data_IF_409871459369
#
_entry.id   IF_409871459369
#
_cell.length_a   1.000
_cell.length_b   1.000
_cell.length_c   1.000
_cell.angle_alpha   90.00
_cell.angle_beta   90.00
_cell.angle_gamma   90.00
#
_symmetry.space_group_name_H-M   'P 1'
#
loop_
_entity.id
_entity.type
_entity.pdbx_description
1 polymer ?
#
# COMPACT_ATOMS: atom_id res chain seq x y z
N UNK A 1 -30.93 2.53 7.31
CA UNK A 1 -30.50 3.67 7.67
C UNK A 1 -29.35 3.52 8.94
N UNK A 2 -29.80 2.68 10.14
CA UNK A 2 -28.24 2.55 10.50
C UNK A 2 -27.10 2.04 9.94
N UNK A 3 -26.52 1.31 8.80
CA UNK A 3 -25.28 0.92 8.11
C UNK A 3 -25.30 2.43 7.39
N UNK A 4 -25.71 2.84 6.86
CA UNK A 4 -25.11 4.06 5.88
C UNK A 4 -24.39 5.39 7.14
N UNK A 5 -24.76 5.33 8.36
CA UNK A 5 -24.59 5.92 9.32
C UNK A 5 -23.15 5.15 9.81
N UNK A 6 -22.91 4.29 10.10
CA UNK A 6 -21.49 3.38 10.28
C UNK A 6 -20.75 3.40 9.70
N UNK A 7 -20.78 3.24 8.19
CA UNK A 7 -19.84 3.39 7.18
C UNK A 7 -19.12 5.31 7.22
N UNK A 8 -20.20 6.19 7.35
CA UNK A 8 -20.12 7.60 7.09
C UNK A 8 -18.77 7.78 8.27
N UNK A 9 -19.14 6.59 9.83
CA UNK A 9 -18.61 7.35 11.20
C UNK A 9 -17.12 6.45 11.17
N UNK A 10 -16.84 5.96 10.17
CA UNK A 10 -15.19 4.97 10.34
C UNK A 10 -14.75 5.83 9.21
N UNK A 11 -15.21 6.13 8.16
CA UNK A 11 -14.99 7.09 7.37
C UNK A 11 -14.09 8.29 7.44
N UNK A 12 -15.06 8.90 8.24
CA UNK A 12 -14.51 10.24 9.33
C UNK A 12 -14.02 10.08 10.10
N UNK A 13 -13.51 9.21 10.65
CA UNK A 13 -12.54 8.53 11.70
C UNK A 13 -11.27 8.41 11.20
N UNK A 14 -11.52 7.35 9.76
CA UNK A 14 -10.46 7.40 9.38
C UNK A 14 -9.43 8.62 8.54
N UNK A 15 -10.17 9.54 8.07
CA UNK A 15 -9.76 10.83 7.21
C UNK A 15 -8.98 11.32 8.51
N UNK A 16 -9.90 11.20 9.99
CA UNK A 16 -9.39 11.97 11.36
C UNK A 16 -7.83 11.38 11.46
N UNK A 17 -7.71 10.47 11.61
CA UNK A 17 -6.12 9.49 11.92
C UNK A 17 -5.22 10.30 10.73
N UNK A 18 -5.50 10.11 9.14
CA UNK A 18 -4.98 10.99 8.13
C UNK A 18 -4.31 12.20 8.28
N UNK A 19 -5.32 13.25 8.93
CA UNK A 19 -5.43 14.27 9.44
C UNK A 19 -4.24 14.72 10.45
N UNK A 20 -4.45 14.10 11.15
CA UNK A 20 -3.47 14.05 12.26
C UNK A 20 -1.86 13.43 11.54
N UNK A 21 -1.61 12.57 11.09
CA UNK A 21 -0.48 12.42 10.97
C UNK A 21 0.22 13.37 9.90
N UNK A 22 -0.14 14.37 9.55
CA UNK A 22 0.23 15.42 8.39
C UNK A 22 1.21 16.34 9.26
N UNK A 23 1.14 16.21 10.72
CA UNK A 23 1.63 17.48 11.50
C UNK A 23 2.35 16.83 12.56
N UNK A 24 1.60 15.22 13.05
CA UNK A 24 1.89 14.35 14.27
C UNK A 24 2.52 12.99 13.74
N UNK A 25 3.81 12.43 14.62
CA UNK A 25 3.94 10.93 14.67
C UNK A 25 2.88 10.12 14.70
N UNK A 26 2.67 8.87 14.37
CA UNK A 26 1.77 8.38 14.98
C UNK A 26 2.24 7.85 16.07
N UNK A 27 2.97 7.50 17.05
CA UNK A 27 3.23 7.71 18.30
C UNK A 27 2.32 8.78 19.24
N UNK A 28 2.57 9.75 18.71
CA UNK A 28 1.99 10.93 19.59
C UNK A 28 0.56 11.25 19.35
N UNK A 29 0.14 10.61 18.06
CA UNK A 29 -1.32 11.13 18.18
C UNK A 29 -2.14 9.92 19.06
N UNK A 30 -3.12 11.17 19.86
CA UNK A 30 -4.34 10.25 20.46
C UNK A 30 -5.46 9.90 19.67
N UNK A 31 -6.47 9.21 20.64
CA UNK A 31 -7.72 9.28 20.22
C UNK A 31 -8.55 10.36 20.33
N UNK A 32 -8.27 11.60 20.98
CA UNK A 32 -8.99 12.50 21.49
C UNK A 32 -8.45 13.62 20.00
N UNK A 33 -7.55 13.28 19.54
CA UNK A 33 -6.45 13.92 18.57
C UNK A 33 -7.44 13.93 17.14
N UNK A 34 -7.68 12.51 16.85
CA UNK A 34 -8.44 11.63 15.75
C UNK A 34 -10.65 12.35 15.91
N UNK A 35 -10.86 12.15 17.13
CA UNK A 35 -11.96 11.93 17.45
C UNK A 35 -12.21 13.73 17.32
N UNK A 36 -11.16 14.96 17.34
CA UNK A 36 -11.25 16.37 17.42
C UNK A 36 -11.32 16.44 15.68
N UNK A 37 -10.65 15.69 14.65
CA UNK A 37 -10.05 15.91 13.43
C UNK A 37 -11.25 15.57 12.73
N UNK A 38 -11.47 14.08 13.26
CA UNK A 38 -12.95 13.41 12.59
C UNK A 38 -14.34 14.23 12.92
N UNK A 39 -14.40 15.28 13.55
CA UNK A 39 -15.63 15.87 14.27
C UNK A 39 -16.86 14.66 14.87
N UNK A 40 -16.03 13.63 15.36
CA UNK A 40 -17.36 12.55 16.25
C UNK A 40 -16.56 12.77 17.98
N UNK A 41 -17.48 11.91 18.30
CA UNK A 41 -17.50 11.99 20.26
C UNK A 41 -16.92 10.30 20.26
N UNK A 42 -16.11 10.45 21.06
CA UNK A 42 -15.12 9.40 21.53
C UNK A 42 -16.07 7.98 21.93
N UNK A 43 -16.99 7.97 22.71
CA UNK A 43 -18.37 7.32 22.54
C UNK A 43 -18.42 6.68 20.69
N UNK A 44 -18.35 7.30 19.77
CA UNK A 44 -18.73 7.10 18.25
C UNK A 44 -17.01 6.58 18.14
N UNK A 45 -16.11 6.62 18.51
CA UNK A 45 -14.74 6.16 18.29
C UNK A 45 -14.24 4.92 18.76
N UNK A 46 -15.17 4.85 20.12
CA UNK A 46 -14.93 3.72 20.55
C UNK A 46 -15.64 2.61 20.23
N UNK A 47 -16.71 2.50 19.43
CA UNK A 47 -17.73 1.68 18.76
C UNK A 47 -17.10 1.01 17.41
N UNK A 48 -16.51 1.33 16.96
CA UNK A 48 -15.63 0.92 16.20
C UNK A 48 -14.26 0.45 16.14
N UNK A 49 -13.59 1.07 17.37
CA UNK A 49 -12.17 0.66 17.06
C UNK A 49 -12.06 0.90 18.90
N UNK A 50 -11.43 -0.28 19.16
CA UNK A 50 -10.91 -0.34 20.30
C UNK A 50 -9.57 0.91 20.91
N UNK A 51 -8.60 0.63 20.19
CA UNK A 51 -7.62 2.20 20.02
C UNK A 51 -7.44 3.00 19.05
N UNK A 52 -6.45 3.24 18.54
CA UNK A 52 -5.53 4.03 17.56
C UNK A 52 -5.34 2.83 16.52
N UNK A 53 -4.54 1.95 17.57
CA UNK A 53 -4.17 0.58 16.30
C UNK A 53 -4.61 -0.16 15.79
N UNK A 54 -5.86 -0.57 16.65
CA UNK A 54 -6.87 -1.24 16.19
C UNK A 54 -7.50 -0.83 14.26
N UNK A 55 -7.43 0.78 14.45
CA UNK A 55 -8.10 2.09 13.46
C UNK A 55 -6.99 1.57 12.35
N UNK A 56 -5.45 1.71 12.71
CA UNK A 56 -4.44 1.49 11.92
C UNK A 56 -4.72 0.22 11.53
N UNK A 57 -4.51 -0.97 12.44
CA UNK A 57 -4.82 -2.25 11.57
C UNK A 57 -6.02 -2.15 10.49
N UNK A 58 -6.92 -1.97 10.88
CA UNK A 58 -8.35 -2.27 9.92
C UNK A 58 -7.71 -1.02 8.74
N UNK A 59 -7.13 -0.15 8.56
CA UNK A 59 -6.35 0.67 7.26
C UNK A 59 -5.70 -0.05 6.35
N UNK A 60 -4.72 -0.65 7.21
CA UNK A 60 -3.57 -0.93 6.74
C UNK A 60 -3.87 -2.81 5.92
N UNK A 61 -4.97 -3.38 6.48
CA UNK A 61 -5.50 -4.24 5.88
C UNK A 61 -6.31 -4.28 4.91
N UNK A 62 -7.10 -2.86 4.76
CA UNK A 62 -7.91 -2.59 3.35
C UNK A 62 -6.85 -2.39 2.26
N UNK A 63 -5.77 -1.57 2.60
CA UNK A 63 -4.94 -0.84 1.55
C UNK A 63 -4.31 -2.35 1.50
N UNK A 64 -3.36 -2.94 2.14
CA UNK A 64 -2.86 -4.53 1.78
C UNK A 64 -3.62 -5.44 1.12
N UNK A 65 -4.69 -5.43 0.99
CA UNK A 65 -5.92 -6.35 0.41
C UNK A 65 -6.24 -5.87 -1.01
N UNK A 66 -6.32 -4.65 -1.12
CA UNK A 66 -6.56 -3.86 -2.56
C UNK A 66 -5.26 -4.28 -3.42
N UNK A 67 -4.04 -3.98 -2.78
CA UNK A 67 -2.81 -4.11 -3.13
C UNK A 67 -2.78 -5.54 -3.57
N UNK A 68 -2.82 -6.65 -3.03
CA UNK A 68 -2.70 -7.95 -3.37
C UNK A 68 -3.53 -8.31 -4.26
N UNK A 69 -4.69 -7.78 -5.19
CA UNK A 69 -5.26 -8.00 -6.07
C UNK A 69 -5.08 -7.47 -6.93
N UNK A 70 -4.62 -6.16 -6.86
CA UNK A 70 -3.97 -5.73 -8.37
C UNK A 70 -2.86 -6.43 -8.50
N UNK A 71 -1.63 -6.97 -7.56
CA UNK A 71 -0.98 -7.42 -7.49
C UNK A 71 -1.21 -8.76 -9.18
N UNK A 72 -2.52 -9.80 -8.28
CA UNK A 72 -2.73 -10.98 -8.88
C UNK A 72 -3.17 -10.07 -9.96
N UNK A 73 -3.86 -9.32 -10.67
CA UNK A 73 -4.39 -8.95 -11.86
C UNK A 73 -2.78 -8.73 -12.75
N UNK A 74 -1.86 -8.06 -12.08
CA UNK A 74 -0.86 -7.30 -12.94
C UNK A 74 0.28 -9.06 -13.39
N UNK A 75 0.23 -9.71 -12.78
CA UNK A 75 1.00 -11.19 -13.08
C UNK A 75 0.55 -11.78 -13.80
N UNK A 76 -1.09 -12.05 -14.08
CA UNK A 76 -1.59 -13.09 -15.08
C UNK A 76 -1.36 -12.52 -16.49
N UNK A 77 -0.36 -11.05 -16.46
CA UNK A 77 -0.25 -10.67 -17.58
C UNK A 77 1.14 -9.60 -17.69
N UNK A 78 2.05 -10.11 -17.52
CA UNK A 78 3.61 -9.25 -17.39
C UNK A 78 4.38 -9.16 -18.79
N UNK A 79 3.34 -9.52 -19.65
CA UNK A 79 3.82 -9.11 -20.69
C UNK A 79 3.79 -7.98 -21.73
N UNK A 80 2.20 -7.97 -20.93
CA UNK A 80 1.79 -6.35 -21.38
C UNK A 80 1.68 -5.52 -20.19
N UNK A 81 1.55 -4.40 -21.22
CA UNK A 81 2.11 -2.92 -20.07
C UNK A 81 1.26 -2.39 -19.07
N UNK A 82 0.02 -2.28 -19.49
CA UNK A 82 -1.36 -1.95 -19.29
C UNK A 82 -1.55 -2.12 -17.77
N UNK A 83 -1.85 -3.53 -17.36
CA UNK A 83 -2.20 -3.65 -15.72
C UNK A 83 -1.03 -3.48 -14.56
N UNK A 84 0.65 -2.78 -14.96
CA UNK A 84 0.90 -2.34 -14.07
C UNK A 84 0.43 -0.90 -14.25
N UNK A 85 0.59 -0.24 -15.60
CA UNK A 85 -0.56 1.72 -15.15
C UNK A 85 -1.71 1.04 -14.47
N UNK A 86 -2.81 0.35 -14.81
CA UNK A 86 -3.44 0.41 -13.99
C UNK A 86 -3.69 -0.04 -12.21
N UNK A 87 -2.31 -0.03 -12.49
CA UNK A 87 -2.12 -0.86 -10.76
C UNK A 87 -2.07 0.32 -9.98
N UNK A 88 -1.02 1.32 -10.62
CA UNK A 88 -0.49 2.77 -10.30
C UNK A 88 -1.61 3.46 -10.67
N UNK A 89 -2.35 3.60 -11.36
CA UNK A 89 -3.54 4.54 -11.18
C UNK A 89 -4.82 4.22 -9.98
N UNK A 90 -4.93 2.89 -9.52
CA UNK A 90 -5.78 2.01 -9.00
C UNK A 90 -4.79 2.88 -7.32
N UNK A 91 -3.85 2.80 -7.01
CA UNK A 91 -3.55 3.57 -6.08
C UNK A 91 -3.43 5.06 -5.80
N UNK A 92 -3.25 5.69 -6.93
CA UNK A 92 -3.04 7.11 -6.45
C UNK A 92 -4.54 7.76 -6.07
N UNK A 93 -5.90 7.02 -6.47
CA UNK A 93 -7.26 7.09 -5.57
C UNK A 93 -7.29 7.15 -4.00
N UNK A 94 -6.11 6.69 -3.69
CA UNK A 94 -6.02 6.64 -1.76
C UNK A 94 -4.50 7.16 -1.84
N UNK A 95 -3.70 7.64 -2.93
CA UNK A 95 -2.09 7.82 -2.70
C UNK A 95 -1.72 8.92 -1.38
N UNK A 96 -2.54 9.54 -1.11
CA UNK A 96 -2.51 10.41 0.59
C UNK A 96 -2.09 9.63 1.53
N UNK A 97 -3.29 9.08 1.40
CA UNK A 97 -3.68 7.80 2.44
C UNK A 97 -2.12 7.18 2.82
N UNK A 98 -1.93 6.33 1.44
CA UNK A 98 -1.11 4.92 1.40
C UNK A 98 0.29 5.65 1.29
N UNK A 99 0.81 7.15 1.09
CA UNK A 99 1.95 7.70 1.13
C UNK A 99 1.71 7.78 3.07
N UNK A 100 0.69 8.46 3.50
CA UNK A 100 0.78 8.10 5.26
C UNK A 100 1.22 7.26 6.02
N UNK A 101 0.44 5.80 5.53
CA UNK A 101 0.65 4.86 6.12
C UNK A 101 1.94 3.94 5.61
N UNK A 102 2.80 4.12 4.88
CA UNK A 102 3.59 3.71 4.61
C UNK A 102 5.09 4.66 5.29
N UNK A 103 4.97 5.33 5.96
CA UNK A 103 5.71 6.10 7.10
C UNK A 103 5.84 5.28 8.37
N UNK A 104 4.25 4.49 8.58
CA UNK A 104 4.20 3.69 10.18
C UNK A 104 4.98 2.19 9.82
N UNK A 105 5.50 2.15 11.32
CA UNK A 105 6.28 0.81 11.71
C UNK A 105 5.37 0.29 12.83
N UNK A 106 4.59 -0.23 12.75
CA UNK A 106 4.40 -0.64 13.70
C UNK A 106 3.38 -2.35 14.00
N UNK A 107 3.80 -2.91 14.98
CA UNK A 107 4.21 -4.77 14.58
C UNK A 107 2.84 -4.68 14.21
N UNK A 108 1.63 -4.68 13.97
CA UNK A 108 0.35 -5.14 13.24
C UNK A 108 -0.02 -4.02 12.72
N UNK A 109 0.98 -3.34 12.50
CA UNK A 109 0.13 -1.85 10.87
C UNK A 109 1.16 -0.92 10.47
N UNK A 110 2.11 -2.24 10.01
CA UNK A 110 3.19 -2.18 8.57
C UNK A 110 2.64 -2.06 7.57
N UNK A 111 2.11 -1.31 6.55
CA UNK A 111 1.56 -1.52 5.27
C UNK A 111 3.19 -1.36 4.27
N UNK A 112 4.17 -0.95 4.58
CA UNK A 112 5.43 -1.00 3.88
C UNK A 112 5.72 -2.68 3.92
N UNK A 113 5.82 -3.48 4.96
CA UNK A 113 5.99 -4.79 5.02
C UNK A 113 4.69 -5.81 4.26
N UNK A 114 3.38 -4.97 4.62
CA UNK A 114 2.44 -5.78 3.36
C UNK A 114 3.02 -6.04 2.50
N UNK A 115 3.06 -4.57 1.97
CA UNK A 115 3.47 -4.12 0.46
C UNK A 115 4.55 -5.29 0.01
N UNK A 116 6.01 -5.39 0.64
CA UNK A 116 7.03 -6.34 0.34
C UNK A 116 6.76 -7.68 0.32
N UNK A 117 5.66 -8.04 0.66
CA UNK A 117 5.59 -9.09 1.34
C UNK A 117 4.57 -9.88 0.27
N UNK A 118 3.85 -9.06 -0.36
CA UNK A 118 2.75 -9.44 -1.41
C UNK A 118 3.57 -9.37 -2.29
N UNK A 119 4.72 -8.05 -2.64
CA UNK A 119 5.27 -8.12 -3.88
C UNK A 119 6.25 -9.14 -4.24
N UNK A 120 7.18 -9.72 -3.17
CA UNK A 120 7.89 -10.76 -3.19
C UNK A 120 6.97 -12.19 -3.76
N UNK A 121 5.73 -12.42 -2.84
CA UNK A 121 4.97 -13.50 -3.13
C UNK A 121 4.61 -13.42 -4.15
N UNK A 122 4.33 -12.42 -5.41
CA UNK A 122 4.04 -12.31 -6.76
C UNK A 122 4.90 -12.55 -7.60
N UNK A 123 6.15 -12.33 -6.99
CA UNK A 123 7.15 -11.97 -7.88
C UNK A 123 7.82 -13.52 -8.14
N UNK A 124 7.58 -14.03 -6.69
CA UNK A 124 7.89 -16.02 -6.68
C UNK A 124 7.35 -16.57 -7.89
N UNK A 125 6.04 -15.87 -8.12
CA UNK A 125 5.33 -16.78 -10.03
C UNK A 125 6.29 -16.25 -10.79
N UNK A 126 7.21 -15.01 -10.71
CA UNK A 126 7.99 -14.74 -12.17
C UNK A 126 9.44 -15.63 -11.79
N UNK A 127 9.78 -15.94 -10.89
CA UNK A 127 11.32 -16.44 -11.05
C UNK A 127 11.71 -17.56 -11.48
N UNK A 128 10.79 -18.41 -12.36
CA UNK A 128 11.46 -19.89 -13.16
C UNK A 128 11.27 -19.76 -14.19
N UNK A 129 11.45 -17.98 -14.93
CA UNK A 129 11.06 -17.08 -15.54
C UNK A 129 12.53 -16.12 -15.98
N UNK A 130 13.25 -16.36 -14.46
CA UNK A 130 14.68 -15.60 -14.85
C UNK A 130 15.77 -16.72 -14.71
N UNK A 131 16.72 -16.29 -15.82
CA UNK A 131 17.97 -17.35 -15.79
C UNK A 131 19.13 -16.59 -14.71
N UNK A 132 19.24 -15.51 -14.41
CA UNK A 132 20.15 -14.85 -13.28
C UNK A 132 20.85 -15.49 -12.79
N UNK A 133 22.12 -15.46 -12.29
CA UNK A 133 23.09 -16.65 -11.47
C UNK A 133 23.27 -16.53 -10.06
N UNK A 134 22.01 -15.87 -9.36
CA UNK A 134 21.89 -15.18 -8.65
C UNK A 134 20.90 -15.75 -7.28
N UNK A 135 21.00 -15.82 -5.92
CA UNK A 135 20.20 -16.65 -5.04
C UNK A 135 18.73 -15.69 -5.05
N UNK A 136 17.70 -16.61 -5.12
CA UNK A 136 16.57 -16.53 -4.98
C UNK A 136 16.05 -15.54 -4.17
N UNK A 137 16.52 -15.13 -3.05
CA UNK A 137 15.82 -14.81 -1.67
C UNK A 137 16.53 -12.77 -1.86
N UNK A 138 17.39 -12.54 -2.33
CA UNK A 138 17.94 -11.59 -3.25
C UNK A 138 17.50 -11.60 -4.16
N UNK A 139 16.93 -11.67 -5.29
CA UNK A 139 16.26 -11.13 -6.29
C UNK A 139 14.85 -10.61 -5.65
N UNK A 140 14.53 -11.17 -4.93
CA UNK A 140 13.01 -11.24 -4.27
C UNK A 140 12.84 -10.32 -3.53
N UNK A 141 14.26 -9.67 -2.59
CA UNK A 141 14.58 -8.79 -1.95
C UNK A 141 14.53 -7.29 -2.58
N UNK A 142 15.55 -7.30 -3.71
CA UNK A 142 15.85 -6.46 -4.58
C UNK A 142 14.93 -5.69 -5.54
N UNK A 143 14.09 -6.89 -6.02
CA UNK A 143 12.64 -6.71 -6.60
C UNK A 143 11.25 -5.80 -5.95
N UNK A 144 11.48 -6.43 -4.72
CA UNK A 144 10.23 -5.95 -3.95
C UNK A 144 10.53 -4.26 -3.09
N UNK A 145 11.61 -4.11 -2.64
CA UNK A 145 12.46 -2.59 -2.38
C UNK A 145 11.83 -2.22 -3.48
N UNK A 146 13.08 -2.33 -4.89
CA UNK A 146 12.91 -1.29 -6.22
C UNK A 146 10.93 -1.07 -6.45
N UNK A 147 10.60 -2.05 -6.66
CA UNK A 147 9.17 -1.73 -6.80
C UNK A 147 8.72 -0.91 -6.03
N UNK A 148 8.62 -1.06 -4.26
CA UNK A 148 7.61 -0.20 -3.64
C UNK A 148 8.42 1.15 -3.93
N UNK A 149 9.63 1.36 -3.98
CA UNK A 149 10.03 2.29 -4.50
C UNK A 149 9.62 3.28 -5.41
N UNK A 150 9.73 2.53 -6.54
CA UNK A 150 9.09 3.33 -7.53
C UNK A 150 7.51 3.44 -7.25
N UNK A 151 6.39 2.76 -6.19
CA UNK A 151 5.25 3.40 -6.30
C UNK A 151 4.86 4.22 -5.20
N UNK A 152 6.15 3.92 -4.02
CA UNK A 152 6.08 5.02 -3.14
C UNK A 152 6.01 6.33 -3.62
N UNK A 153 7.72 6.60 -4.59
CA UNK A 153 7.82 8.04 -5.67
C UNK A 153 6.88 8.65 -6.28
N UNK A 154 6.25 7.10 -7.01
CA UNK A 154 4.91 8.11 -8.29
C UNK A 154 3.54 8.27 -7.14
N UNK A 155 3.54 7.78 -6.49
CA UNK A 155 2.52 8.32 -5.56
C UNK A 155 2.35 9.48 -4.93
N UNK A 156 3.84 10.21 -4.81
CA UNK A 156 4.18 11.46 -4.31
C UNK A 156 4.35 12.45 -5.35
N UNK A 157 4.34 12.06 -6.47
CA UNK A 157 4.97 12.85 -7.78
C UNK A 157 3.82 13.06 -8.33
N UNK A 158 2.85 11.94 -8.81
CA UNK A 158 2.29 11.80 -9.69
C UNK A 158 2.27 11.87 -11.13
N UNK A 159 3.38 11.11 -11.34
CA UNK A 159 3.84 9.97 -12.33
C UNK A 159 4.13 9.18 -12.55
N UNK A 160 2.90 8.62 -12.36
CA UNK A 160 2.27 6.88 -12.49
C UNK A 160 2.91 6.35 -13.95
N UNK A 161 2.21 6.80 -15.27
CA UNK A 161 2.43 6.17 -16.73
C UNK A 161 4.66 6.37 -17.17
N UNK A 162 5.46 7.15 -16.66
CA UNK A 162 6.51 7.15 -16.53
C UNK A 162 7.22 6.29 -16.16
N UNK A 163 6.83 5.79 -14.62
CA UNK A 163 7.26 5.12 -13.56
C UNK A 163 7.17 3.68 -14.36
N UNK A 164 5.50 3.33 -14.33
CA UNK A 164 4.95 1.89 -15.12
C UNK A 164 6.16 1.81 -16.23
N UNK A 165 6.21 2.78 -16.83
CA UNK A 165 6.40 1.96 -18.11
C UNK A 165 8.55 1.63 -18.00
N UNK A 166 8.79 2.36 -17.57
CA UNK A 166 10.59 2.40 -16.88
C UNK A 166 10.48 1.23 -16.04
N UNK A 167 9.28 0.23 -14.76
CA UNK A 167 9.30 -0.61 -14.75
C UNK A 167 9.02 -2.06 -15.11
N UNK A 168 8.10 -1.74 -16.10
CA UNK A 168 7.94 -2.66 -16.93
C UNK A 168 9.14 -3.22 -18.12
N UNK A 169 9.98 -2.10 -18.37
CA UNK A 169 10.62 -2.65 -19.43
C UNK A 169 12.25 -3.33 -18.64
N UNK A 170 12.43 -2.69 -17.36
CA UNK A 170 13.10 -3.13 -16.13
C UNK A 170 13.09 -4.77 -16.10
N UNK A 171 11.76 -5.35 -15.34
CA UNK A 171 11.14 -6.38 -15.47
C UNK A 171 11.23 -7.32 -16.88
N UNK A 172 10.83 -6.52 -18.34
CA UNK A 172 11.00 -7.50 -19.25
C UNK A 172 12.16 -7.65 -19.29
N UNK A 173 13.63 -6.86 -19.36
CA UNK A 173 14.86 -7.08 -19.26
C UNK A 173 15.39 -8.54 -18.54
N UNK A 174 14.59 -8.10 -17.30
CA UNK A 174 15.36 -9.34 -16.30
C UNK A 174 14.89 -10.81 -17.11
N UNK A 175 13.79 -10.53 -17.67
CA UNK A 175 13.14 -12.30 -18.32
C UNK A 175 13.51 -12.25 -19.49
N UNK A 176 13.84 -11.70 -20.41
CA UNK A 176 14.24 -11.92 -21.00
C UNK A 176 15.84 -11.63 -21.44
N UNK A 177 16.54 -11.77 -20.34
CA UNK A 177 18.11 -11.87 -20.20
C UNK A 177 18.28 -13.54 -20.73
N UNK A 178 18.94 -14.03 -21.63
CA UNK A 178 19.27 -15.34 -21.56
C UNK A 178 21.00 -15.35 -21.47
N UNK A 179 21.49 -16.37 -20.30
CA UNK A 179 22.90 -16.04 -20.22
C UNK A 179 23.21 -17.14 -21.45
#
# INVERSE_FOLDING_TARGET
>A
MTDLRQFKSKRDIQSGLIACLKDKRFDEVTVNDICTQALVGRSTFYHHYADKYALLEEMVTQRATKFDQLLDQRVASVTNDEPLLVLYQQLEDDAAVITCLLQIHEKDGDLSDCYLKSLAKHAQKLLPQVTLAVPEDFILALYSTTALTAISWALRHGEPAAISRFMNRLVKLVLSTQV
#
